data_IF_981353171125
#
_entry.id   IF_981353171125
#
_cell.length_a   1.000
_cell.length_b   1.000
_cell.length_c   1.000
_cell.angle_alpha   90.00
_cell.angle_beta   90.00
_cell.angle_gamma   90.00
#
_symmetry.space_group_name_H-M   'P 1'
#
loop_
_entity.id
_entity.type
_entity.pdbx_description
1 polymer ?
#
# COMPACT_ATOMS: atom_id res chain seq x y z
N UNK A 1 19.68 -13.87 5.72
CA UNK A 1 18.76 -13.28 4.69
C UNK A 1 19.02 -12.41 3.82
N UNK A 2 19.17 -12.53 2.69
CA UNK A 2 19.77 -11.42 1.60
C UNK A 2 18.19 -10.50 1.96
N UNK A 3 18.43 -9.04 1.23
CA UNK A 3 17.32 -8.31 1.55
C UNK A 3 16.70 -7.59 0.33
N UNK A 4 16.23 -7.33 -0.15
CA UNK A 4 15.76 -6.66 -1.82
C UNK A 4 16.15 -5.20 -1.67
N UNK A 5 16.58 -4.28 -2.67
CA UNK A 5 16.99 -3.21 -3.11
C UNK A 5 15.75 -2.42 -3.36
N UNK A 6 15.17 -3.09 -3.97
CA UNK A 6 13.13 -2.30 -4.03
C UNK A 6 12.50 -3.58 -4.42
N UNK A 7 11.05 -2.88 -3.83
CA UNK A 7 9.82 -3.85 -4.00
C UNK A 7 9.34 -3.09 -5.15
N UNK A 8 8.31 -3.86 -5.38
CA UNK A 8 7.26 -3.60 -6.67
C UNK A 8 5.99 -4.28 -6.36
N UNK A 9 4.36 -3.49 -6.29
CA UNK A 9 3.63 -4.41 -5.81
C UNK A 9 2.29 -2.91 -6.58
N UNK A 10 1.83 -3.56 -7.42
CA UNK A 10 0.78 -2.57 -8.05
C UNK A 10 -0.90 -3.54 -8.22
N UNK A 11 -1.72 -2.38 -7.35
CA UNK A 11 -3.19 -3.60 -7.42
C UNK A 11 -3.03 -4.85 -6.72
N UNK A 12 -2.68 -5.05 -5.60
CA UNK A 12 -2.71 -6.41 -4.41
C UNK A 12 -2.82 -5.56 -3.69
N UNK A 13 -2.29 -5.11 -2.75
CA UNK A 13 -2.13 -4.54 -1.25
C UNK A 13 -3.86 -4.25 -0.84
N UNK A 14 -4.22 -3.40 -1.69
CA UNK A 14 -5.45 -3.26 -1.14
C UNK A 14 -6.61 -4.49 -1.35
N UNK A 15 -6.34 -5.35 -1.53
CA UNK A 15 -7.22 -6.60 -1.48
C UNK A 15 -6.76 -7.51 -0.10
N UNK A 16 -6.27 -7.28 0.31
CA UNK A 16 -5.14 -7.93 1.50
C UNK A 16 -5.85 -7.97 3.00
N UNK A 17 -6.59 -9.31 3.49
CA UNK A 17 -7.45 -9.52 4.36
C UNK A 17 -8.63 -9.11 3.93
N UNK A 18 -9.37 -9.09 2.87
CA UNK A 18 -10.58 -8.60 2.27
C UNK A 18 -11.57 -10.09 2.12
N UNK A 19 -10.86 -11.24 1.83
CA UNK A 19 -11.29 -12.44 1.71
C UNK A 19 -11.32 -13.02 0.17
N UNK A 20 -10.76 -11.98 -0.33
CA UNK A 20 -11.39 -11.55 -2.26
C UNK A 20 -11.00 -13.01 -2.48
N UNK A 21 -9.80 -13.74 -2.42
CA UNK A 21 -8.86 -14.84 -2.89
C UNK A 21 -9.13 -15.89 -2.08
N UNK A 22 -10.43 -16.27 -1.25
CA UNK A 22 -10.60 -17.17 -0.17
C UNK A 22 -9.75 -17.11 1.22
N UNK A 23 -8.56 -16.12 1.08
CA UNK A 23 -8.17 -15.91 2.42
C UNK A 23 -8.78 -15.55 3.65
N UNK A 24 -8.07 -15.74 4.84
CA UNK A 24 -9.05 -15.25 5.91
C UNK A 24 -9.12 -13.79 5.90
N UNK A 25 -10.60 -13.54 6.27
CA UNK A 25 -11.07 -12.27 6.94
C UNK A 25 -10.02 -11.65 8.08
N UNK A 26 -8.94 -10.44 7.95
CA UNK A 26 -7.99 -9.68 8.20
C UNK A 26 -8.51 -8.30 8.11
N UNK A 27 -9.28 -7.56 8.87
CA UNK A 27 -9.16 -6.15 8.69
C UNK A 27 -8.00 -5.29 9.23
N UNK A 28 -6.48 -5.91 9.44
CA UNK A 28 -5.39 -5.40 9.18
C UNK A 28 -4.36 -6.03 8.31
N UNK A 29 -4.92 -6.58 6.95
CA UNK A 29 -4.09 -7.64 6.44
C UNK A 29 -3.10 -6.72 5.41
N UNK A 30 -3.92 -5.68 5.14
CA UNK A 30 -2.54 -4.83 4.12
C UNK A 30 -1.73 -4.40 5.35
N UNK A 31 -2.15 -3.54 6.44
CA UNK A 31 -0.89 -3.32 7.12
C UNK A 31 -0.07 -4.29 7.93
N UNK A 32 -0.37 -5.39 7.97
CA UNK A 32 0.64 -6.56 8.07
C UNK A 32 1.67 -6.51 7.00
N UNK A 33 1.01 -6.77 5.78
CA UNK A 33 1.87 -7.06 4.77
C UNK A 33 2.63 -5.77 4.42
N UNK A 34 2.44 -4.69 4.77
CA UNK A 34 3.52 -3.00 5.32
C UNK A 34 4.49 -3.40 5.54
N UNK A 35 4.22 -4.35 7.06
CA UNK A 35 5.38 -4.55 8.24
C UNK A 35 6.28 -6.08 7.57
N UNK A 36 5.74 -6.70 7.10
CA UNK A 36 6.54 -7.77 6.39
C UNK A 36 7.17 -7.45 4.91
N UNK A 37 6.79 -6.43 4.27
CA UNK A 37 7.53 -5.85 3.44
C UNK A 37 9.04 -4.83 3.76
N UNK A 38 8.38 -4.25 4.79
CA UNK A 38 9.52 -3.49 5.33
C UNK A 38 10.65 -4.39 6.02
N UNK A 39 10.39 -5.48 6.61
CA UNK A 39 11.52 -6.23 7.04
C UNK A 39 12.10 -7.10 5.69
N UNK A 40 11.48 -7.44 4.38
CA UNK A 40 12.32 -7.97 3.49
C UNK A 40 13.20 -6.77 2.63
N UNK A 41 12.82 -5.34 2.96
CA UNK A 41 13.11 -4.62 2.27
C UNK A 41 14.48 -3.84 2.99
N UNK A 42 15.65 -3.78 2.58
CA UNK A 42 16.64 -3.30 3.02
C UNK A 42 16.20 -1.47 3.37
N UNK A 43 16.75 -0.96 4.61
CA UNK A 43 16.83 0.59 5.00
C UNK A 43 17.54 1.13 3.86
N UNK A 44 16.88 2.12 3.51
CA UNK A 44 16.59 2.87 2.20
C UNK A 44 16.73 2.33 0.96
N UNK A 45 16.09 1.18 0.78
CA UNK A 45 15.51 0.33 -0.41
C UNK A 45 14.47 1.46 -0.62
N UNK A 46 13.88 0.66 -1.63
CA UNK A 46 12.73 1.84 -2.47
C UNK A 46 11.63 0.88 -2.61
N UNK A 47 9.83 1.24 -2.46
CA UNK A 47 8.82 0.23 -2.45
C UNK A 47 7.91 1.39 -3.58
N UNK A 48 8.12 0.52 -4.69
CA UNK A 48 6.95 1.03 -6.00
C UNK A 48 5.55 0.85 -5.75
N UNK A 49 4.72 1.46 -4.84
CA UNK A 49 3.30 0.67 -4.68
C UNK A 49 2.32 1.43 -5.39
N UNK A 50 1.56 0.98 -6.51
CA UNK A 50 0.46 1.14 -6.88
C UNK A 50 -0.60 0.86 -5.98
N UNK A 51 -1.60 1.69 -5.34
CA UNK A 51 -2.97 2.07 -4.76
C UNK A 51 -4.01 2.89 -5.58
N UNK A 52 -5.41 1.98 -4.94
CA UNK A 52 -6.51 2.86 -5.43
C UNK A 52 -6.84 4.15 -4.20
N UNK A 53 -6.03 5.30 -4.38
CA UNK A 53 -5.96 6.47 -3.40
C UNK A 53 -7.54 7.29 -4.01
N UNK A 54 -8.28 7.94 -3.13
CA UNK A 54 -9.11 9.00 -2.78
C UNK A 54 -8.95 9.64 -1.75
N UNK A 55 -10.14 11.10 -1.89
CA UNK A 55 -10.42 11.97 -0.88
C UNK A 55 -11.23 11.07 0.47
N UNK A 56 -11.61 9.88 0.05
CA UNK A 56 -12.45 9.35 1.22
C UNK A 56 -12.00 7.98 0.99
N UNK A 57 -11.75 7.05 2.60
CA UNK A 57 -11.73 5.76 2.38
C UNK A 57 -12.84 4.72 2.16
N UNK A 58 -12.90 3.83 1.41
CA UNK A 58 -14.03 3.14 1.26
C UNK A 58 -13.78 1.47 0.78
N UNK A 59 -14.08 0.97 0.99
CA UNK A 59 -14.02 -0.78 1.12
C UNK A 59 -15.43 -0.94 -0.04
N UNK A 60 -15.01 -1.82 -1.11
CA UNK A 60 -16.10 -2.07 -1.99
C UNK A 60 -16.01 -3.65 -1.62
N UNK A 61 -17.15 -3.92 -0.41
CA UNK A 61 -17.20 -5.63 0.08
C UNK A 61 -15.76 -5.88 -0.08
N UNK A 62 -15.28 -7.32 -0.65
CA UNK A 62 -14.59 -8.08 -0.50
C UNK A 62 -13.25 -7.73 -1.82
N UNK A 63 -14.14 -7.08 -2.63
CA UNK A 63 -12.95 -6.55 -4.06
C UNK A 63 -11.88 -5.69 -3.23
N UNK A 64 -11.81 -4.79 -3.09
CA UNK A 64 -10.65 -3.84 -2.69
C UNK A 64 -11.15 -2.64 -1.64
N UNK A 65 -9.81 -2.25 -1.33
CA UNK A 65 -10.16 -1.26 -0.26
C UNK A 65 -9.98 0.67 -1.50
N UNK A 66 -10.31 1.33 -0.78
CA UNK A 66 -9.50 2.37 -1.47
C UNK A 66 -9.41 3.43 0.11
N UNK A 67 -8.23 3.86 -0.29
CA UNK A 67 -7.54 4.80 1.10
C UNK A 67 -7.35 6.49 0.47
N UNK A 68 -7.90 6.46 1.66
CA UNK A 68 -8.33 8.17 2.35
C UNK A 68 -7.88 8.65 2.91
N UNK A 69 -7.85 9.62 3.79
CA UNK A 69 -6.77 10.37 4.64
C UNK A 69 -6.71 9.71 6.18
N UNK A 70 -7.75 8.67 6.48
CA UNK A 70 -7.71 7.58 7.43
C UNK A 70 -6.61 6.92 7.70
N UNK A 71 -6.78 5.61 6.18
CA UNK A 71 -5.88 4.73 5.99
C UNK A 71 -4.58 4.80 5.57
N UNK A 72 -4.85 5.89 4.68
CA UNK A 72 -3.48 5.86 3.62
C UNK A 72 -2.17 6.26 4.86
N UNK A 73 -1.89 7.04 5.75
CA UNK A 73 -1.11 7.33 6.39
C UNK A 73 -0.73 6.21 7.08
N UNK A 74 -1.83 5.12 7.62
CA UNK A 74 -1.14 3.86 8.06
C UNK A 74 -0.08 3.13 7.25
N UNK A 75 -0.41 3.16 5.83
CA UNK A 75 0.42 2.33 4.92
C UNK A 75 1.27 2.83 4.62
N UNK A 76 2.02 4.12 4.94
CA UNK A 76 3.24 4.85 4.75
C UNK A 76 4.27 5.02 6.30
N UNK A 77 3.34 4.34 7.28
CA UNK A 77 3.95 4.32 8.56
C UNK A 77 5.53 4.11 8.88
N UNK A 78 5.97 3.30 7.67
CA UNK A 78 7.14 3.02 8.01
C UNK A 78 8.36 3.16 6.96
N UNK A 79 7.46 4.49 6.19
CA UNK A 79 8.20 4.93 4.88
C UNK A 79 8.24 6.33 4.58
N UNK A 80 9.10 6.93 3.81
CA UNK A 80 9.38 8.03 3.65
C UNK A 80 8.44 8.06 2.36
N UNK A 81 7.46 9.54 2.08
CA UNK A 81 6.91 9.33 0.51
C UNK A 81 7.47 10.04 0.00
N UNK A 82 8.51 9.76 -1.35
CA UNK A 82 9.79 10.09 -1.76
C UNK A 82 9.02 10.87 -3.23
N UNK A 83 7.74 10.37 -3.76
CA UNK A 83 7.36 10.69 -4.92
C UNK A 83 6.34 10.17 -5.49
N UNK A 84 4.93 11.34 -5.65
CA UNK A 84 4.04 10.16 -6.54
C UNK A 84 3.95 10.35 -8.35
N UNK A 85 4.47 8.84 -9.02
CA UNK A 85 4.80 8.59 -9.91
C UNK A 85 3.11 8.82 -10.87
N UNK A 86 2.73 9.03 -12.51
CA UNK A 86 1.67 8.92 -12.88
C UNK A 86 0.65 10.24 -13.22
N UNK A 87 0.02 9.84 -14.73
CA UNK A 87 -0.88 11.11 -14.73
C UNK A 87 -2.07 11.42 -14.39
N UNK A 88 -2.63 11.80 -13.72
CA UNK A 88 -3.69 12.50 -13.46
C UNK A 88 -4.30 12.01 -12.02
N UNK A 89 -4.75 12.95 -11.03
CA UNK A 89 -5.60 12.39 -9.80
C UNK A 89 -7.22 11.90 -10.15
N UNK A 90 -7.54 11.23 -9.65
CA UNK A 90 -8.57 10.96 -9.61
C UNK A 90 -9.57 12.22 -9.61
N UNK A 91 -9.98 12.73 -11.42
CA UNK A 91 -11.12 14.04 -11.47
C UNK A 91 -11.95 14.21 -10.59
N UNK A 92 -12.96 13.14 -10.23
CA UNK A 92 -13.82 13.20 -9.95
C UNK A 92 -14.42 12.20 -8.75
N UNK A 93 -15.45 12.13 -7.98
CA UNK A 93 -15.70 11.02 -6.95
C UNK A 93 -16.18 9.87 -7.66
N UNK A 94 -15.44 8.57 -7.42
CA UNK A 94 -15.86 7.28 -8.18
C UNK A 94 -14.83 7.29 -8.86
N UNK A 95 -13.66 7.60 -9.33
CA UNK A 95 -12.79 7.29 -10.23
C UNK A 95 -11.89 6.11 -9.80
N UNK A 96 -11.84 5.02 -9.67
CA UNK A 96 -11.48 4.24 -8.78
C UNK A 96 -10.35 3.67 -9.88
N UNK A 97 -10.13 3.85 -11.44
CA UNK A 97 -9.33 3.22 -12.18
C UNK A 97 -7.82 4.32 -12.14
N UNK A 98 -7.79 5.15 -11.76
CA UNK A 98 -6.19 5.52 -11.55
C UNK A 98 -5.86 5.03 -10.42
N UNK A 99 -4.55 4.16 -10.55
CA UNK A 99 -3.93 3.88 -9.15
C UNK A 99 -2.55 4.29 -9.64
N UNK A 100 -1.78 5.52 -9.11
CA UNK A 100 -0.32 6.27 -9.29
C UNK A 100 0.44 5.49 -8.22
N UNK A 101 1.40 5.21 -9.30
CA UNK A 101 2.66 4.61 -8.10
C UNK A 101 2.68 5.51 -7.32
N UNK A 102 3.03 5.66 -5.61
CA UNK A 102 3.49 6.14 -4.59
C UNK A 102 5.05 5.66 -4.36
N UNK A 103 6.11 6.01 -4.68
CA UNK A 103 7.17 5.65 -4.30
C UNK A 103 7.75 6.00 -3.09
N UNK A 104 7.52 4.61 -2.34
CA UNK A 104 8.55 4.44 -0.82
C UNK A 104 9.30 4.64 -0.63
N UNK A 105 10.11 5.06 0.93
CA UNK A 105 11.52 4.63 1.19
C UNK A 105 11.74 3.89 2.37
N UNK A 106 11.92 2.71 2.67
CA UNK A 106 12.18 2.46 3.80
C UNK A 106 12.94 3.23 4.74
N UNK A 107 12.26 3.38 6.18
CA UNK A 107 13.26 4.40 6.77
C UNK A 107 13.50 3.34 7.77
N UNK A 108 13.45 1.97 7.98
CA UNK A 108 13.56 1.64 8.95
C UNK A 108 14.26 0.30 9.56
N UNK A 109 13.81 -0.68 8.43
CA UNK A 109 13.87 -2.01 8.33
C UNK A 109 12.90 -2.62 9.08
N UNK A 110 13.28 -4.29 9.24
CA UNK A 110 12.66 -4.87 10.68
C UNK A 110 12.82 -4.35 11.56
N UNK A 111 11.70 -3.93 12.30
CA UNK A 111 11.49 -3.92 13.44
C UNK A 111 10.44 -4.34 14.13
N UNK A 112 10.29 -4.83 15.50
CA UNK A 112 9.43 -5.79 16.05
C UNK A 112 8.69 -5.38 15.81
N UNK A 113 6.95 -6.10 15.12
CA UNK A 113 6.10 -5.98 15.20
C UNK A 113 5.06 -5.24 16.34
#
# INVERSE_FOLDING_TARGET
QELFDSVWSYSSLEHDGLGRYRDPLNAYGDLQTMTKITCILRPGGFFFLGLPINIEDSIAFNLHRVYGPIRLPLIYRYYHVVELLGVGMAKNPGDWGTQHFVVLQNKIGCKGS
#
